data_IF_294187413823
#
_entry.id   IF_294187413823
#
_cell.length_a   1.000
_cell.length_b   1.000
_cell.length_c   1.000
_cell.angle_alpha   90.00
_cell.angle_beta   90.00
_cell.angle_gamma   90.00
#
_symmetry.space_group_name_H-M   'P 1'
#
loop_
_entity.id
_entity.type
_entity.pdbx_description
1 polymer ?
#
# COMPACT_ATOMS: atom_id res chain seq x y z
N UNK A 1 -14.69 25.81 -12.72
CA UNK A 1 -13.24 25.20 -12.57
C UNK A 1 -13.82 23.61 -12.11
N UNK A 2 -13.52 22.96 -13.57
CA UNK A 2 -14.04 21.30 -13.47
C UNK A 2 -12.94 21.04 -12.37
N UNK A 3 -13.17 20.30 -11.48
CA UNK A 3 -12.67 19.80 -10.08
C UNK A 3 -11.91 18.57 -10.55
N UNK A 4 -10.69 18.14 -11.43
CA UNK A 4 -10.25 17.35 -11.59
C UNK A 4 -9.47 16.40 -10.38
N UNK A 5 -10.54 15.33 -10.48
CA UNK A 5 -10.25 14.53 -9.06
C UNK A 5 -8.99 13.16 -9.69
N UNK A 6 -7.75 13.42 -9.11
CA UNK A 6 -6.63 13.00 -9.67
C UNK A 6 -6.87 11.79 -8.75
N UNK A 7 -6.65 10.47 -9.41
CA UNK A 7 -6.24 8.76 -8.62
C UNK A 7 -5.17 8.87 -8.95
N UNK A 8 -4.56 7.97 -7.63
CA UNK A 8 -3.34 7.42 -7.62
C UNK A 8 -3.40 6.33 -6.56
N UNK A 9 -2.72 5.42 -6.93
CA UNK A 9 -2.74 4.12 -6.22
C UNK A 9 -1.99 3.83 -5.36
N UNK A 10 -2.90 3.32 -3.69
CA UNK A 10 -2.46 2.99 -2.20
C UNK A 10 -2.18 1.61 -2.24
N UNK A 11 -1.12 1.11 -1.81
CA UNK A 11 -0.94 -0.41 -1.49
C UNK A 11 -0.86 -0.53 0.16
N UNK A 12 -1.76 -1.54 0.07
CA UNK A 12 -1.93 -1.78 1.62
C UNK A 12 -1.42 -3.31 1.85
N UNK A 13 0.01 -3.37 2.70
CA UNK A 13 0.46 -4.54 3.10
C UNK A 13 0.49 -5.19 3.89
N UNK A 14 -0.15 -5.88 4.65
CA UNK A 14 -0.70 -6.62 5.95
C UNK A 14 -0.09 -7.98 6.57
N UNK A 15 0.90 -8.27 7.29
CA UNK A 15 0.84 -9.68 8.04
C UNK A 15 -0.37 -10.29 8.61
N UNK A 16 -1.00 -9.34 8.66
CA UNK A 16 -2.77 -9.81 9.50
C UNK A 16 -4.22 -9.66 8.34
N UNK A 17 -5.23 -9.03 8.79
CA UNK A 17 -6.17 -8.81 8.49
C UNK A 17 -5.90 -7.33 6.85
N UNK A 18 -5.22 -6.46 6.94
CA UNK A 18 -4.74 -5.31 6.91
C UNK A 18 -6.43 -4.14 6.90
N UNK A 19 -7.54 -4.60 8.32
CA UNK A 19 -7.93 -3.71 8.74
C UNK A 19 -7.88 -1.93 9.01
N UNK A 20 -6.62 -1.98 9.77
CA UNK A 20 -5.68 -1.20 10.59
C UNK A 20 -4.96 0.36 9.05
N UNK A 21 -4.67 -0.44 8.24
CA UNK A 21 -4.38 0.42 7.08
C UNK A 21 -5.12 0.72 6.06
N UNK A 22 -6.67 -0.06 6.19
CA UNK A 22 -7.68 0.61 5.39
C UNK A 22 -8.34 1.80 6.19
N UNK A 23 -8.30 1.80 7.39
CA UNK A 23 -9.30 2.65 8.37
C UNK A 23 -7.84 4.05 8.30
N UNK A 24 -6.64 3.65 8.32
CA UNK A 24 -5.55 4.97 8.59
C UNK A 24 -5.95 5.26 7.11
N UNK A 25 -5.69 4.66 5.78
CA UNK A 25 -5.21 5.26 4.43
C UNK A 25 -6.79 5.97 4.08
N UNK A 26 -7.97 5.53 4.43
CA UNK A 26 -8.80 6.36 4.32
C UNK A 26 -9.25 7.51 5.27
N UNK A 27 -8.50 6.91 6.27
CA UNK A 27 -8.43 8.36 7.42
C UNK A 27 -7.89 9.84 6.24
N UNK A 28 -6.59 9.26 6.20
CA UNK A 28 -5.39 10.43 5.67
C UNK A 28 -6.02 11.00 4.21
N UNK A 29 -6.51 9.87 3.48
CA UNK A 29 -6.64 10.01 2.00
C UNK A 29 -8.33 11.55 1.98
N UNK A 30 -9.17 11.24 3.06
CA UNK A 30 -10.41 12.08 3.32
C UNK A 30 -9.65 13.40 3.41
N UNK A 31 -8.62 13.98 3.86
CA UNK A 31 -7.72 15.23 4.16
C UNK A 31 -7.51 16.07 2.81
N UNK A 32 -7.55 15.37 1.49
CA UNK A 32 -6.94 15.37 0.13
C UNK A 32 -8.41 15.64 -1.03
N UNK A 33 -9.17 16.64 -1.09
CA UNK A 33 -10.28 16.50 -1.67
C UNK A 33 -10.23 16.46 -3.17
N UNK A 34 -8.87 16.37 -3.66
CA UNK A 34 -8.87 16.42 -4.94
C UNK A 34 -8.01 14.99 -5.32
N UNK A 35 -8.00 14.22 -4.45
CA UNK A 35 -7.14 12.94 -4.66
C UNK A 35 -7.32 12.07 -4.00
N UNK A 36 -8.00 10.89 -5.03
CA UNK A 36 -8.50 9.99 -4.59
C UNK A 36 -7.91 8.72 -4.98
N UNK A 37 -7.95 7.59 -3.65
CA UNK A 37 -6.79 6.34 -3.70
C UNK A 37 -7.60 5.14 -4.47
N UNK A 38 -6.94 4.18 -5.20
CA UNK A 38 -7.10 3.17 -5.27
C UNK A 38 -6.60 1.86 -4.45
N UNK A 39 -7.49 1.74 -3.82
CA UNK A 39 -6.98 0.57 -2.78
C UNK A 39 -6.62 -0.64 -3.36
N UNK A 40 -5.29 -1.13 -3.27
CA UNK A 40 -4.67 -2.17 -3.09
C UNK A 40 -4.50 -3.04 -1.97
N UNK A 41 -5.12 -4.34 -1.48
CA UNK A 41 -5.27 -4.59 -0.17
C UNK A 41 -4.56 -5.72 -0.52
N UNK A 42 -3.21 -5.82 0.42
CA UNK A 42 -2.40 -7.38 0.50
C UNK A 42 -2.20 -7.79 2.08
N UNK A 43 -3.46 -8.82 2.37
CA UNK A 43 -3.55 -9.13 3.46
C UNK A 43 -2.72 -10.33 3.68
N UNK A 44 -2.57 -10.77 4.66
CA UNK A 44 -1.44 -12.33 5.30
C UNK A 44 -0.33 -12.21 4.31
N UNK A 45 0.44 -11.14 4.29
CA UNK A 45 1.30 -11.66 4.33
C UNK A 45 2.43 -12.07 5.11
N UNK A 46 3.04 -13.00 5.10
CA UNK A 46 3.60 -13.33 6.59
C UNK A 46 5.27 -14.47 5.98
N UNK A 47 5.51 -14.59 4.61
CA UNK A 47 6.71 -14.63 4.25
C UNK A 47 7.51 -14.23 2.59
N UNK A 48 8.55 -14.52 2.32
CA UNK A 48 8.87 -13.89 1.06
C UNK A 48 8.16 -14.10 -0.03
N UNK A 49 7.85 -15.45 -0.34
CA UNK A 49 7.11 -16.28 -1.43
C UNK A 49 5.76 -15.42 -1.56
N UNK A 50 5.30 -14.90 -0.46
CA UNK A 50 3.42 -14.45 -0.75
C UNK A 50 4.01 -12.79 -1.09
N UNK A 51 5.04 -11.69 -0.73
CA UNK A 51 5.58 -10.54 -0.60
C UNK A 51 5.99 -10.30 -2.02
N UNK A 52 7.01 -11.32 -2.42
CA UNK A 52 7.32 -10.91 -3.71
C UNK A 52 6.56 -10.78 -5.31
N UNK A 53 5.53 -11.02 -5.33
CA UNK A 53 4.08 -10.94 -6.17
C UNK A 53 3.33 -9.76 -5.82
N UNK A 54 3.26 -9.16 -4.62
CA UNK A 54 3.18 -7.90 -4.33
C UNK A 54 4.01 -6.86 -4.88
N UNK A 55 5.02 -6.88 -4.48
CA UNK A 55 6.14 -6.10 -5.38
C UNK A 55 6.07 -5.91 -6.92
N UNK A 56 6.24 -6.77 -7.43
CA UNK A 56 5.58 -7.34 -8.49
C UNK A 56 4.37 -6.21 -8.94
N UNK A 57 3.29 -6.87 -8.33
CA UNK A 57 1.99 -5.56 -8.59
C UNK A 57 1.81 -4.14 -8.19
N UNK A 58 3.03 -3.69 -7.66
CA UNK A 58 3.49 -2.31 -6.66
C UNK A 58 4.17 -1.92 -8.17
N UNK A 59 5.27 -2.52 -8.79
CA UNK A 59 5.94 -2.31 -10.30
C UNK A 59 5.23 -2.02 -11.31
N UNK A 60 3.83 -3.34 -11.42
CA UNK A 60 2.88 -2.91 -12.66
C UNK A 60 2.26 -1.61 -12.45
N UNK A 61 1.68 -0.84 -11.24
CA UNK A 61 0.89 -0.07 -10.52
C UNK A 61 1.30 1.03 -9.39
N UNK A 62 2.76 1.79 -10.16
CA UNK A 62 3.80 2.01 -9.00
C UNK A 62 2.81 3.63 -8.12
N UNK A 63 3.14 3.35 -6.88
CA UNK A 63 2.23 4.01 -6.30
C UNK A 63 2.79 3.91 -4.70
N UNK A 64 2.01 4.86 -3.16
CA UNK A 64 1.99 4.59 -2.29
C UNK A 64 1.90 3.48 -1.67
N UNK A 65 2.94 3.43 -0.85
CA UNK A 65 2.92 1.88 -0.03
C UNK A 65 2.78 2.18 1.55
N UNK A 66 1.73 1.23 2.32
CA UNK A 66 1.27 1.38 3.72
C UNK A 66 1.84 0.24 4.04
N UNK A 67 2.43 -0.32 5.09
CA UNK A 67 2.17 -1.59 5.80
C UNK A 67 2.25 -1.76 7.14
N UNK A 68 1.66 -2.95 7.47
CA UNK A 68 2.04 -3.08 8.92
C UNK A 68 2.87 -4.86 9.10
N UNK A 69 3.76 -4.19 8.81
CA UNK A 69 4.61 -5.92 9.16
C UNK A 69 5.28 -5.99 10.51
N UNK A 70 5.14 -7.52 11.11
CA UNK A 70 6.07 -7.57 12.39
C UNK A 70 7.23 -7.78 11.74
N UNK A 71 7.04 -8.56 11.05
CA UNK A 71 8.68 -9.63 10.76
C UNK A 71 9.60 -8.54 9.98
N UNK A 72 10.83 -8.17 10.84
CA UNK A 72 11.79 -7.66 10.34
C UNK A 72 12.49 -7.47 8.93
N UNK A 73 12.81 -8.67 8.25
CA UNK A 73 13.38 -9.35 7.17
C UNK A 73 12.41 -9.00 5.97
N UNK A 74 10.85 -9.07 5.99
CA UNK A 74 10.20 -8.75 5.15
C UNK A 74 9.73 -7.30 4.86
N UNK A 75 9.67 -6.58 6.43
CA UNK A 75 9.71 -5.07 6.33
C UNK A 75 10.85 -4.13 5.80
N UNK A 76 12.22 -4.79 5.61
CA UNK A 76 13.31 -4.28 5.50
C UNK A 76 13.43 -4.67 3.91
N UNK A 77 13.03 -5.67 3.12
CA UNK A 77 12.67 -5.87 2.07
C UNK A 77 11.48 -5.02 1.37
N UNK A 78 10.70 -4.50 1.87
CA UNK A 78 9.40 -3.75 1.45
C UNK A 78 10.42 -2.08 1.07
N UNK A 79 11.06 -1.67 2.37
CA UNK A 79 11.45 -0.75 2.62
C UNK A 79 12.68 -0.39 0.89
N UNK A 80 13.39 -1.57 1.22
CA UNK A 80 14.64 -1.62 0.17
C UNK A 80 14.10 -1.10 -1.34
N UNK A 81 12.73 -2.05 -1.55
CA UNK A 81 12.28 -2.19 -2.99
C UNK A 81 11.84 -0.98 -3.34
N UNK A 82 10.85 -0.10 -2.11
CA UNK A 82 10.31 0.82 -2.68
C UNK A 82 10.85 2.23 -2.50
N UNK A 83 12.74 2.24 -2.44
CA UNK A 83 13.39 3.15 -2.74
C UNK A 83 13.98 2.99 -3.68
N UNK A 84 14.26 2.07 -4.58
CA UNK A 84 14.67 2.35 -5.95
C UNK A 84 13.94 2.95 -6.97
#
# INVERSE_FOLDING_TARGET
MENRTNFFHLHLISDSTGETLISAGRAASAQFRSAQPIEHVYPLIRNRKQLLPVLQAIDDAPGIVLYTIVDRELASLIDERCIE
#
